data_IF_308782599806
#
_entry.id   IF_308782599806
#
_cell.length_a   1.000
_cell.length_b   1.000
_cell.length_c   1.000
_cell.angle_alpha   90.00
_cell.angle_beta   90.00
_cell.angle_gamma   90.00
#
_symmetry.space_group_name_H-M   'P 1'
#
loop_
_entity.id
_entity.type
_entity.pdbx_description
1 polymer ?
#
# COMPACT_ATOMS: atom_id res chain seq x y z
N UNK A 1 10.96 15.20 -9.16
CA UNK A 1 9.38 16.01 -8.90
C UNK A 1 8.38 16.04 -10.00
N UNK A 2 7.07 16.11 -9.77
CA UNK A 2 6.15 15.53 -10.66
C UNK A 2 5.37 16.68 -10.30
N UNK A 3 5.21 17.54 -10.61
CA UNK A 3 3.92 18.48 -10.37
C UNK A 3 3.49 19.05 -9.02
N UNK A 4 4.98 18.86 -8.10
CA UNK A 4 4.59 19.16 -6.72
C UNK A 4 4.57 17.99 -6.21
N UNK A 5 4.54 16.96 -6.65
CA UNK A 5 5.02 15.84 -5.65
C UNK A 5 6.16 15.48 -5.99
N UNK A 6 6.31 15.10 -4.73
CA UNK A 6 8.49 14.68 -4.52
C UNK A 6 8.35 13.48 -4.90
N UNK A 7 9.08 12.48 -5.38
CA UNK A 7 9.26 10.81 -5.69
C UNK A 7 10.73 10.29 -5.46
N UNK A 8 10.64 9.90 -4.27
CA UNK A 8 12.18 9.19 -4.04
C UNK A 8 12.08 7.73 -3.73
N UNK A 9 12.97 7.12 -4.01
CA UNK A 9 13.46 5.61 -4.33
C UNK A 9 14.02 5.51 -3.32
N UNK A 10 14.10 4.64 -2.73
CA UNK A 10 15.22 3.54 -1.50
C UNK A 10 16.67 3.64 -1.99
N UNK A 11 16.55 2.68 -3.09
CA UNK A 11 17.84 2.39 -3.81
C UNK A 11 18.51 3.07 -5.03
N UNK A 12 17.59 4.49 -4.90
CA UNK A 12 17.82 5.36 -6.44
C UNK A 12 17.80 4.54 -7.67
N UNK A 13 17.11 3.68 -7.51
CA UNK A 13 16.89 2.53 -8.78
C UNK A 13 16.15 3.13 -10.30
N UNK A 14 16.62 3.88 -11.05
CA UNK A 14 15.80 4.22 -11.85
C UNK A 14 14.68 3.76 -12.97
N UNK A 15 14.71 2.32 -12.55
CA UNK A 15 13.62 1.79 -13.19
C UNK A 15 12.40 2.30 -12.42
N UNK A 16 12.56 1.66 -10.80
CA UNK A 16 11.37 2.57 -10.46
C UNK A 16 10.74 3.42 -10.58
N UNK A 17 11.60 4.29 -10.12
CA UNK A 17 11.72 6.03 -10.61
C UNK A 17 11.06 6.29 -11.90
N UNK A 18 10.96 5.74 -13.56
CA UNK A 18 10.90 5.38 -14.59
C UNK A 18 9.44 5.37 -14.75
N UNK A 19 9.20 3.97 -13.73
CA UNK A 19 7.78 3.77 -13.68
C UNK A 19 6.55 4.23 -13.22
N UNK A 20 7.22 4.74 -12.00
CA UNK A 20 6.56 5.55 -10.95
C UNK A 20 5.68 6.98 -12.28
N UNK A 21 6.86 7.76 -12.91
CA UNK A 21 6.86 8.73 -13.81
C UNK A 21 5.83 8.38 -14.84
N UNK A 22 5.77 6.91 -15.36
CA UNK A 22 5.03 6.29 -16.13
C UNK A 22 3.68 6.53 -15.83
N UNK A 23 3.24 5.72 -14.64
CA UNK A 23 2.30 5.47 -14.24
C UNK A 23 1.37 6.70 -13.62
N UNK A 24 1.95 8.16 -13.45
CA UNK A 24 1.27 9.24 -13.26
C UNK A 24 0.97 9.59 -14.14
N UNK A 25 1.97 9.85 -15.34
CA UNK A 25 1.80 10.55 -17.12
C UNK A 25 0.44 9.64 -17.22
N UNK A 26 0.17 8.37 -17.34
CA UNK A 26 -0.62 7.67 -17.09
C UNK A 26 -2.37 8.23 -16.88
N UNK A 27 -2.25 8.43 -15.84
CA UNK A 27 -3.31 8.86 -15.08
C UNK A 27 -3.39 10.56 -15.71
N UNK A 28 -2.63 11.27 -15.85
CA UNK A 28 -2.59 12.66 -16.24
C UNK A 28 -3.37 12.65 -17.56
N UNK A 29 -2.91 11.74 -18.63
CA UNK A 29 -3.21 12.07 -19.82
C UNK A 29 -4.69 11.43 -19.76
N UNK A 30 -5.25 10.41 -19.39
CA UNK A 30 -6.45 9.63 -19.07
C UNK A 30 -7.58 9.93 -18.42
N UNK A 31 -7.38 10.52 -17.21
CA UNK A 31 -8.00 11.08 -16.39
C UNK A 31 -7.02 12.36 -15.38
N UNK A 32 -7.39 13.31 -16.10
CA UNK A 32 -6.88 14.29 -15.26
C UNK A 32 -7.74 14.64 -13.38
N UNK A 33 -9.02 14.58 -13.84
CA UNK A 33 -9.99 14.64 -12.09
C UNK A 33 -8.48 13.60 -11.31
N UNK A 34 -8.79 12.32 -11.14
CA UNK A 34 -8.11 11.40 -10.83
C UNK A 34 -6.76 12.03 -10.34
N UNK A 35 -6.30 12.47 -11.68
CA UNK A 35 -5.03 13.03 -11.45
C UNK A 35 -4.73 14.06 -10.32
N UNK A 36 -5.96 15.27 -10.68
CA UNK A 36 -5.72 16.57 -9.52
C UNK A 36 -5.90 15.89 -8.38
N UNK A 37 -7.11 15.03 -8.16
CA UNK A 37 -7.01 14.74 -6.93
C UNK A 37 -5.74 13.97 -5.87
N UNK A 38 -4.47 13.14 -6.57
CA UNK A 38 -3.47 12.43 -6.40
C UNK A 38 -2.53 13.68 -6.08
N UNK A 39 -2.20 14.49 -7.02
CA UNK A 39 -1.48 16.08 -6.64
C UNK A 39 -1.77 16.98 -5.47
N UNK A 40 -3.40 16.80 -5.40
CA UNK A 40 -3.81 17.41 -4.45
C UNK A 40 -4.40 16.91 -2.73
N UNK A 41 -3.75 15.46 -2.72
CA UNK A 41 -3.88 15.20 -1.37
C UNK A 41 -2.73 14.09 -0.95
N UNK A 42 -1.53 13.92 -2.18
CA UNK A 42 -0.36 13.21 -1.57
C UNK A 42 0.67 14.44 -1.92
N UNK A 43 1.65 14.52 -0.64
CA UNK A 43 2.64 15.39 -0.84
C UNK A 43 4.24 14.35 -1.60
N UNK A 44 3.94 13.38 -1.91
CA UNK A 44 5.23 12.50 -2.06
C UNK A 44 4.06 10.87 -2.06
N UNK A 45 5.14 10.75 -2.96
CA UNK A 45 5.78 8.74 -3.42
C UNK A 45 6.87 8.66 -3.05
N UNK A 46 6.76 7.15 -2.56
CA UNK A 46 7.92 6.43 -1.75
C UNK A 46 8.18 5.37 -2.20
N UNK A 47 9.28 4.33 -3.15
CA UNK A 47 9.09 3.62 -3.16
C UNK A 47 10.48 2.66 -2.28
N UNK A 48 10.03 1.66 -1.54
CA UNK A 48 10.86 1.06 -0.49
C UNK A 48 10.31 -0.25 -0.45
N UNK A 49 11.14 -1.20 0.54
CA UNK A 49 10.45 -2.17 0.85
C UNK A 49 9.44 -2.89 2.07
N UNK A 50 8.06 -3.02 1.89
CA UNK A 50 7.46 -3.52 2.50
C UNK A 50 7.03 -4.28 2.95
N UNK A 51 6.76 -5.05 4.22
CA UNK A 51 6.57 -6.26 4.92
C UNK A 51 5.32 -7.18 4.21
N UNK A 52 4.57 -6.05 4.16
CA UNK A 52 3.04 -6.72 4.14
C UNK A 52 1.98 -6.66 2.73
N UNK A 53 2.45 -5.15 2.45
CA UNK A 53 1.27 -4.34 1.41
C UNK A 53 2.42 -3.81 -0.08
N UNK A 54 1.36 -4.37 -1.20
CA UNK A 54 2.11 -3.90 -2.39
C UNK A 54 2.18 -1.76 -2.12
N UNK A 55 1.48 -1.58 -1.70
CA UNK A 55 1.37 0.10 -1.07
C UNK A 55 0.34 0.78 0.05
N UNK A 56 0.51 1.31 0.43
CA UNK A 56 -0.27 1.98 1.83
C UNK A 56 0.27 3.28 1.66
N UNK A 57 -1.14 3.92 2.05
CA UNK A 57 -0.95 5.82 2.59
C UNK A 57 -0.44 6.09 3.89
N UNK A 58 0.50 6.42 3.74
CA UNK A 58 1.71 7.04 4.99
C UNK A 58 0.90 8.26 5.74
N UNK A 59 0.43 8.66 6.31
CA UNK A 59 -0.34 9.97 7.40
C UNK A 59 0.93 10.76 7.51
N UNK A 60 1.81 10.10 8.30
CA UNK A 60 2.82 11.13 9.08
C UNK A 60 3.52 11.88 7.93
N UNK A 61 3.68 11.21 6.49
CA UNK A 61 4.43 12.47 5.67
C UNK A 61 3.74 12.52 4.17
N UNK A 62 2.59 11.98 4.06
CA UNK A 62 1.82 12.18 3.80
C UNK A 62 1.60 11.66 1.93
N UNK A 63 2.14 10.44 2.37
CA UNK A 63 2.72 9.53 0.92
C UNK A 63 1.64 8.64 0.89
N UNK A 64 2.17 8.25 -0.43
CA UNK A 64 1.76 6.61 -1.38
C UNK A 64 2.88 6.26 -0.64
N UNK A 65 3.07 5.11 -0.18
CA UNK A 65 4.52 4.11 -0.19
C UNK A 65 4.11 2.80 -0.98
N UNK A 66 4.59 2.51 -1.74
CA UNK A 66 4.74 1.58 -2.60
C UNK A 66 6.26 0.80 -2.44
N UNK A 67 5.88 -0.85 -1.98
CA UNK A 67 6.75 -1.92 -2.52
C UNK A 67 7.45 -2.19 -3.24
N UNK A 68 8.96 -1.77 -3.57
CA UNK A 68 10.13 -1.69 -4.17
C UNK A 68 9.80 -2.77 -5.01
N UNK A 69 9.47 -4.54 -4.93
CA UNK A 69 9.08 -5.73 -5.39
C UNK A 69 8.02 -5.61 -6.26
N UNK A 70 6.98 -4.98 -5.46
CA UNK A 70 5.52 -4.82 -6.80
C UNK A 70 5.70 -4.04 -7.86
N UNK A 71 6.58 -2.86 -7.44
CA UNK A 71 6.65 -1.86 -8.89
C UNK A 71 7.54 -2.45 -9.45
N UNK A 72 8.56 -3.20 -9.20
CA UNK A 72 10.30 -3.68 -10.22
C UNK A 72 9.42 -5.25 -11.04
N UNK A 73 8.08 -6.04 -10.39
CA UNK A 73 7.20 -6.80 -11.08
C UNK A 73 7.14 -6.93 -12.51
N UNK A 74 7.68 -7.54 -13.20
CA UNK A 74 7.48 -7.62 -14.53
C UNK A 74 5.53 -7.61 -14.82
N UNK A 75 5.05 -8.26 -14.32
CA UNK A 75 3.71 -8.63 -14.38
C UNK A 75 2.95 -8.06 -13.72
N UNK A 76 3.54 -6.63 -12.58
CA UNK A 76 2.35 -5.41 -12.83
C UNK A 76 2.60 -4.55 -13.89
N UNK A 77 1.55 -4.21 -14.08
CA UNK A 77 1.33 -3.25 -15.29
C UNK A 77 1.27 -1.75 -14.98
N UNK A 78 1.68 -0.84 -15.98
CA UNK A 78 0.96 0.21 -15.36
C UNK A 78 -0.05 1.23 -15.09
N UNK A 79 -1.28 0.20 -15.58
CA UNK A 79 -2.75 0.43 -15.15
C UNK A 79 -2.70 0.20 -13.57
N UNK A 80 -1.99 -0.98 -13.34
CA UNK A 80 -1.99 -1.34 -11.45
C UNK A 80 -1.53 -0.51 -10.60
N UNK A 81 0.08 0.27 -11.40
CA UNK A 81 0.93 1.11 -10.40
C UNK A 81 -0.41 2.46 -10.45
N UNK A 82 -0.33 2.65 -11.45
CA UNK A 82 -1.75 3.70 -11.63
C UNK A 82 -2.90 4.11 -10.49
N UNK A 83 -3.48 2.60 -10.50
CA UNK A 83 -4.84 2.51 -9.98
C UNK A 83 -4.82 2.63 -8.27
N UNK A 84 -3.21 1.86 -8.01
CA UNK A 84 -2.59 1.61 -6.60
C UNK A 84 -2.29 3.42 -6.33
N UNK A 85 -1.93 4.20 -7.26
CA UNK A 85 -1.62 5.44 -6.77
C UNK A 85 -2.71 6.46 -6.75
N UNK A 86 -3.91 6.23 -7.29
CA UNK A 86 -5.11 6.70 -7.12
C UNK A 86 -5.60 5.97 -5.94
N UNK A 87 -5.94 4.54 -5.46
CA UNK A 87 -6.06 4.34 -4.49
C UNK A 87 -5.64 5.06 -2.85
N UNK A 88 -4.38 4.96 -3.01
CA UNK A 88 -3.85 5.92 -1.75
C UNK A 88 -4.07 7.21 -1.53
N UNK A 89 -4.25 7.50 -2.94
CA UNK A 89 -4.62 9.29 -2.87
C UNK A 89 -5.98 9.65 -2.07
N UNK A 90 -6.70 8.54 -2.39
CA UNK A 90 -8.35 8.41 -1.72
C UNK A 90 -8.13 7.76 -0.31
N UNK A 91 -7.46 7.45 -0.12
CA UNK A 91 -6.91 7.40 1.35
C UNK A 91 -7.02 8.39 2.21
N UNK A 92 -5.90 9.12 1.65
CA UNK A 92 -5.23 10.75 2.33
C UNK A 92 -6.75 11.85 1.82
N UNK A 93 -7.15 11.47 0.85
CA UNK A 93 -8.50 12.51 1.21
C UNK A 93 -9.46 12.16 2.03
N UNK A 94 -9.54 10.41 2.37
CA UNK A 94 -10.64 10.65 3.12
C UNK A 94 -10.24 10.61 4.77
N UNK A 95 -9.12 10.35 5.09
CA UNK A 95 -8.45 10.52 6.18
C UNK A 95 -8.16 12.24 6.43
N UNK A 96 -8.30 12.80 5.50
CA UNK A 96 -8.33 14.68 5.72
C UNK A 96 -9.87 15.19 5.81
N UNK A 97 -10.62 14.25 5.51
CA UNK A 97 -12.14 14.22 5.87
C UNK A 97 -12.61 13.44 7.06
N UNK A 98 -11.38 13.18 8.13
CA UNK A 98 -11.76 12.36 9.45
C UNK A 98 -11.96 11.04 9.72
N UNK A 99 -12.34 10.21 8.34
CA UNK A 99 -12.65 9.04 8.32
C UNK A 99 -11.11 8.20 8.55
N UNK A 100 -10.69 8.18 9.92
CA UNK A 100 -9.38 7.70 10.09
C UNK A 100 -9.54 6.07 10.02
N UNK A 101 -8.40 5.28 9.62
CA UNK A 101 -8.13 3.69 9.09
C UNK A 101 -8.26 3.09 10.60
N UNK A 102 -9.37 3.21 10.82
CA UNK A 102 -9.83 2.25 12.46
C UNK A 102 -10.34 0.75 11.50
N UNK A 103 -10.08 -0.51 12.47
CA UNK A 103 -10.72 -1.42 12.07
C UNK A 103 -12.13 -1.88 11.82
N UNK A 104 -12.70 -1.14 12.71
CA UNK A 104 -14.10 -0.88 12.10
C UNK A 104 -14.38 -0.55 11.01
N UNK A 105 -14.07 0.42 10.50
CA UNK A 105 -13.97 1.13 9.42
C UNK A 105 -13.78 1.02 7.95
N UNK A 106 -12.03 0.19 8.30
CA UNK A 106 -11.40 -0.27 7.01
C UNK A 106 -12.36 -1.12 5.85
N UNK A 107 -13.17 -2.06 5.66
CA UNK A 107 -13.84 -2.22 5.19
C UNK A 107 -14.88 -1.56 4.50
N UNK A 108 -15.38 -0.83 4.93
CA UNK A 108 -15.96 0.34 3.92
C UNK A 108 -14.89 1.35 3.24
N UNK A 109 -13.80 1.98 4.21
CA UNK A 109 -12.54 2.92 3.35
C UNK A 109 -12.24 1.97 2.38
N UNK A 110 -12.08 0.62 2.21
CA UNK A 110 -11.31 -0.23 1.13
C UNK A 110 -12.56 -0.28 0.06
N UNK A 111 -13.84 -0.23 0.69
CA UNK A 111 -14.78 -0.15 -0.72
C UNK A 111 -14.99 0.91 -1.41
N UNK A 112 -15.08 2.10 -0.76
CA UNK A 112 -14.71 3.37 -1.35
C UNK A 112 -13.26 3.64 -2.53
N UNK A 113 -11.98 3.07 -1.58
CA UNK A 113 -11.02 3.31 -2.41
C UNK A 113 -10.95 2.41 -3.58
N UNK A 114 -11.08 0.64 -3.40
CA UNK A 114 -11.72 0.13 -5.04
C UNK A 114 -12.27 0.34 -5.75
N UNK A 115 -13.71 1.27 -5.58
CA UNK A 115 -14.66 1.59 -6.23
C UNK A 115 -14.07 2.81 -7.11
N UNK A 116 -12.76 3.64 -6.65
CA UNK A 116 -12.66 4.54 -6.99
C UNK A 116 -11.60 4.04 -7.83
N UNK A 117 -10.87 3.01 -7.58
CA UNK A 117 -9.83 2.10 -8.99
C UNK A 117 -10.74 1.64 -10.28
N UNK A 118 -12.03 1.46 -9.80
CA UNK A 118 -13.02 0.82 -10.79
C UNK A 118 -13.07 1.66 -11.61
N UNK A 119 -13.87 3.33 -10.90
CA UNK A 119 -13.96 4.22 -11.81
C UNK A 119 -12.65 5.21 -12.59
N UNK A 120 -12.10 4.80 -11.88
CA UNK A 120 -10.48 5.35 -13.41
C UNK A 120 -10.48 4.41 -14.52
N UNK A 121 -10.29 2.87 -13.85
CA UNK A 121 -9.58 1.96 -14.82
C UNK A 121 -10.90 1.51 -16.19
N UNK A 122 -11.96 2.20 -15.94
CA UNK A 122 -13.18 2.03 -16.75
C UNK A 122 -12.86 2.86 -17.75
N UNK A 123 -11.88 4.07 -17.58
CA UNK A 123 -11.72 4.92 -18.64
C UNK A 123 -9.97 4.86 -19.73
N UNK A 124 -9.65 2.88 -19.53
CA UNK A 124 -8.61 2.52 -19.65
C UNK A 124 -8.69 1.44 -20.66
N UNK A 125 -7.79 1.52 -21.86
CA UNK A 125 -7.93 -0.01 -22.47
C UNK A 125 -7.66 -0.76 -21.71
N UNK A 126 -7.87 -2.28 -22.63
CA UNK A 126 -7.09 -3.27 -21.79
C UNK A 126 -7.02 -3.66 -20.77
N UNK A 127 -8.14 -3.03 -19.64
CA UNK A 127 -7.64 -2.50 -18.37
C UNK A 127 -9.08 -4.13 -17.61
N UNK A 128 -9.79 -4.70 -18.38
CA UNK A 128 -10.77 -5.44 -18.33
C UNK A 128 -10.10 -6.92 -17.06
N UNK A 129 -9.07 -7.38 -17.02
CA UNK A 129 -8.55 -8.10 -16.25
C UNK A 129 -8.60 -7.76 -14.75
N UNK A 130 -8.09 -6.89 -14.91
CA UNK A 130 -7.54 -5.53 -13.81
C UNK A 130 -8.69 -5.60 -12.55
N UNK A 131 -9.73 -4.90 -13.50
CA UNK A 131 -11.15 -4.47 -13.45
C UNK A 131 -11.93 -5.76 -12.44
N UNK A 132 -12.09 -7.00 -13.01
CA UNK A 132 -12.46 -7.94 -12.62
C UNK A 132 -11.69 -8.61 -11.44
N UNK A 133 -10.42 -8.40 -11.07
CA UNK A 133 -9.94 -8.53 -9.66
C UNK A 133 -10.38 -7.68 -8.78
N UNK A 134 -9.85 -6.41 -9.58
CA UNK A 134 -10.69 -5.21 -7.93
C UNK A 134 -11.84 -5.64 -7.91
N UNK A 135 -13.34 -5.70 -8.52
CA UNK A 135 -14.59 -6.31 -8.61
C UNK A 135 -14.61 -7.44 -7.12
N UNK A 136 -14.02 -8.57 -7.49
CA UNK A 136 -13.61 -9.44 -6.66
C UNK A 136 -12.96 -9.20 -5.24
N UNK A 137 -12.24 -8.70 -5.73
CA UNK A 137 -11.86 -8.06 -3.82
C UNK A 137 -12.72 -7.08 -3.18
N UNK A 138 -13.70 -6.21 -4.24
CA UNK A 138 -14.86 -5.62 -3.68
C UNK A 138 -15.90 -6.01 -2.88
N UNK A 139 -15.94 -7.46 -3.51
CA UNK A 139 -17.27 -8.09 -3.04
C UNK A 139 -16.69 -9.21 -1.79
N UNK A 140 -15.20 -9.33 -1.81
CA UNK A 140 -14.94 -10.31 -0.81
C UNK A 140 -15.00 -9.04 0.20
N UNK A 141 -14.29 -7.87 0.40
CA UNK A 141 -14.12 -6.69 1.27
C UNK A 141 -15.96 -6.37 1.77
N UNK A 142 -17.15 -6.94 1.51
CA UNK A 142 -18.00 -6.77 2.15
C UNK A 142 -18.70 -8.20 2.54
N UNK A 143 -18.05 -9.17 2.13
CA UNK A 143 -18.31 -10.21 2.86
C UNK A 143 -17.30 -11.05 4.18
N UNK A 144 -15.86 -10.54 4.14
CA UNK A 144 -14.89 -11.18 5.48
C UNK A 144 -14.64 -10.24 6.20
N UNK A 145 -14.89 -9.73 6.82
CA UNK A 145 -14.72 -8.77 8.54
C UNK A 145 -13.52 -9.87 8.98
N UNK A 146 -12.80 -10.57 8.92
CA UNK A 146 -11.27 -10.90 9.85
C UNK A 146 -10.72 -10.44 9.14
N UNK A 147 -10.45 -10.90 7.85
CA UNK A 147 -8.99 -10.10 7.60
C UNK A 147 -8.74 -8.98 7.47
N UNK A 148 -9.71 -8.06 7.70
CA UNK A 148 -9.19 -6.28 8.13
C UNK A 148 -9.17 -6.22 9.77
N UNK A 149 -8.96 -6.88 10.57
CA UNK A 149 -8.68 -7.25 11.75
C UNK A 149 -7.51 -6.72 12.45
N UNK A 150 -7.29 -6.11 13.49
CA UNK A 150 -6.15 -5.88 13.96
C UNK A 150 -4.95 -7.43 13.82
N UNK A 151 -5.47 -8.22 14.29
CA UNK A 151 -4.80 -9.03 14.33
C UNK A 151 -4.07 -9.95 13.03
N UNK A 152 -4.74 -10.01 12.10
CA UNK A 152 -4.71 -10.61 10.82
C UNK A 152 -3.62 -9.35 10.13
N UNK A 153 -3.99 -8.30 10.21
CA UNK A 153 -2.42 -7.01 9.76
C UNK A 153 -1.00 -7.88 10.41
N UNK A 154 -1.31 -7.63 11.67
CA UNK A 154 0.04 -8.15 12.63
C UNK A 154 0.41 -9.49 12.29
N UNK A 155 -0.31 -10.40 12.17
CA UNK A 155 0.35 -11.84 11.52
C UNK A 155 1.06 -11.48 10.08
N UNK A 156 0.15 -10.84 9.55
CA UNK A 156 0.73 -10.51 7.79
C UNK A 156 1.90 -9.34 7.70
N UNK A 157 1.98 -8.56 8.52
CA UNK A 157 3.10 -8.02 9.06
C UNK A 157 4.92 -8.72 9.57
N UNK A 158 4.02 -9.51 10.47
CA UNK A 158 5.20 -10.15 10.90
C UNK A 158 5.52 -11.55 10.09
N UNK A 159 5.00 -11.90 9.02
CA UNK A 159 5.41 -12.94 7.96
C UNK A 159 5.82 -12.21 7.18
N UNK A 160 5.72 -11.20 6.04
CA UNK A 160 6.11 -10.33 4.93
C UNK A 160 7.39 -9.73 6.01
N UNK A 161 7.66 -9.71 6.94
CA UNK A 161 9.08 -9.12 7.75
C UNK A 161 10.51 -10.26 7.42
N UNK A 162 9.84 -11.40 7.64
CA UNK A 162 10.44 -12.72 7.29
C UNK A 162 10.84 -12.80 5.86
N UNK A 163 10.32 -12.27 4.34
CA UNK A 163 10.37 -12.13 3.26
C UNK A 163 10.90 -11.28 2.56
N UNK A 164 10.54 -10.09 3.24
CA UNK A 164 11.54 -8.57 3.39
C UNK A 164 13.02 -8.90 3.46
N UNK A 165 13.49 -9.51 4.88
CA UNK A 165 14.65 -9.62 5.44
C UNK A 165 15.37 -11.16 3.86
N UNK A 166 14.94 -12.04 3.74
CA UNK A 166 15.51 -12.56 2.64
C UNK A 166 15.28 -12.24 1.40
N UNK A 167 14.67 -11.18 1.13
CA UNK A 167 15.19 -10.87 -0.17
C UNK A 167 16.15 -9.35 -0.02
N UNK A 168 16.50 -9.07 0.95
CA UNK A 168 17.37 -8.27 1.66
C UNK A 168 19.06 -9.31 1.44
N UNK A 169 18.90 -10.81 1.16
CA UNK A 169 19.97 -11.44 1.38
C UNK A 169 20.44 -12.07 2.80
N UNK A 170 19.47 -11.75 3.64
CA UNK A 170 19.51 -11.71 4.86
C UNK A 170 19.41 -14.00 5.43
N UNK A 171 20.66 -14.41 5.60
CA UNK A 171 20.49 -15.69 5.95
C UNK A 171 19.58 -16.16 7.10
N UNK A 172 18.43 -17.35 7.06
CA UNK A 172 17.63 -17.69 7.34
C UNK A 172 17.42 -18.02 8.67
N UNK A 173 18.99 -18.24 9.36
CA UNK A 173 19.20 -18.40 11.06
C UNK A 173 18.81 -17.42 11.67
N UNK A 174 19.45 -16.59 10.34
CA UNK A 174 19.66 -14.96 11.31
C UNK A 174 18.54 -14.37 11.28
N UNK A 175 17.65 -14.60 10.12
CA UNK A 175 16.08 -14.10 10.29
C UNK A 175 15.46 -14.70 11.75
N UNK A 176 15.58 -15.81 11.93
CA UNK A 176 15.00 -16.56 12.72
C UNK A 176 15.23 -16.53 14.14
N UNK A 177 16.78 -15.93 14.10
CA UNK A 177 16.88 -15.30 15.86
C UNK A 177 16.59 -14.38 15.98
N UNK A 178 16.84 -13.12 14.58
CA UNK A 178 15.81 -11.51 15.03
C UNK A 178 14.72 -11.55 15.55
N UNK A 179 13.67 -12.60 14.93
CA UNK A 179 12.11 -12.69 15.02
C UNK A 179 11.71 -13.22 16.60
N UNK A 180 12.92 -14.31 17.25
CA UNK A 180 12.94 -15.24 18.30
C UNK A 180 13.05 -13.82 19.51
N UNK A 181 14.41 -12.85 19.12
CA UNK A 181 14.16 -11.63 20.02
C UNK A 181 13.42 -10.86 20.13
N UNK A 182 12.55 -10.50 19.14
CA UNK A 182 11.60 -9.53 18.84
C UNK A 182 10.67 -10.29 19.51
N UNK A 183 9.80 -11.13 19.25
CA UNK A 183 8.97 -12.13 20.40
C UNK A 183 8.97 -12.06 21.66
N UNK A 184 10.30 -12.79 21.88
CA UNK A 184 10.58 -12.46 23.18
C UNK A 184 10.68 -11.20 24.15
N UNK A 185 11.17 -10.08 23.25
CA UNK A 185 11.18 -8.99 24.01
C UNK A 185 9.99 -8.80 23.79
N UNK A 186 8.60 -8.22 22.92
CA UNK A 186 7.04 -7.87 22.83
C UNK A 186 6.30 -9.01 24.10
N UNK A 187 6.62 -10.61 24.38
CA UNK A 187 5.99 -10.96 25.56
C UNK A 187 6.53 -10.27 26.69
N UNK A 188 7.95 -10.36 26.60
CA UNK A 188 8.19 -9.10 27.99
C UNK A 188 7.01 -8.08 28.85
N UNK A 189 6.97 -7.23 27.26
CA UNK A 189 6.60 -6.03 27.32
C UNK A 189 4.84 -6.29 27.95
N UNK A 190 4.51 -7.17 27.02
CA UNK A 190 2.69 -7.34 27.48
C UNK A 190 2.69 -8.12 28.87
N UNK A 191 3.96 -8.55 29.73
CA UNK A 191 3.67 -9.61 30.78
C UNK A 191 3.94 -8.12 31.58
N UNK A 192 4.35 -6.81 31.37
CA UNK A 192 5.20 -5.91 32.13
C UNK A 192 3.85 -4.57 31.97
N UNK A 193 2.44 -4.77 31.71
CA UNK A 193 2.09 -3.68 31.06
C UNK A 193 0.69 -4.59 31.80
N UNK A 194 0.49 -5.78 31.89
CA UNK A 194 -0.43 -6.50 32.53
C UNK A 194 -0.21 -6.97 33.86
N UNK A 195 0.63 -6.93 34.82
CA UNK A 195 1.45 -6.88 36.11
C UNK A 195 1.18 -5.63 36.61
N UNK A 196 0.93 -4.63 36.00
CA UNK A 196 0.48 -3.20 36.49
C UNK A 196 -0.86 -2.97 36.79
N UNK A 197 -2.12 -3.51 36.55
CA UNK A 197 -3.41 -3.36 36.97
C UNK A 197 -3.91 -4.29 38.29
#
# INVERSE_FOLDING_TARGET
MVDGLLIDVWNNDSQSLNRIEEALRLIKHRDALHYSRVVSNLDRIWVLLLPDAAAHYDRSQNACVMDERFVLLESTTLERIASTIVHEATHARLERWGMLYDEKKRPRIEAICLRRELNFLAGLPDSEPLQEEIKSTLEWCAGDHDFFSDENFQQREEQGQFETLRYLGTPNWLINFLMRLVQRRRERWLRATSAGK
#
